data_IF_100325704904
#
_entry.id   IF_100325704904
#
_cell.length_a   1.000
_cell.length_b   1.000
_cell.length_c   1.000
_cell.angle_alpha   90.00
_cell.angle_beta   90.00
_cell.angle_gamma   90.00
#
_symmetry.space_group_name_H-M   'P 1'
#
loop_
_entity.id
_entity.type
_entity.pdbx_description
1 polymer ?
#
# COMPACT_ATOMS: atom_id res chain seq x y z
N UNK A 1 -4.78 21.67 -2.02
CA UNK A 1 -4.54 20.60 -1.28
C UNK A 1 -4.35 19.16 -2.14
N UNK A 2 -4.62 19.12 -3.09
CA UNK A 2 -3.87 18.00 -4.57
C UNK A 2 -2.47 18.40 -5.11
N UNK A 3 -1.43 18.20 -4.89
CA UNK A 3 -0.39 17.88 -5.23
C UNK A 3 -0.32 17.74 -6.92
N UNK A 4 0.40 18.35 -7.54
CA UNK A 4 0.58 17.66 -9.39
C UNK A 4 1.09 16.81 -9.63
N UNK A 5 1.13 15.87 -8.70
CA UNK A 5 1.49 14.28 -8.58
C UNK A 5 0.36 14.00 -8.12
N UNK A 6 -0.65 14.21 -7.37
CA UNK A 6 -2.07 13.56 -7.41
C UNK A 6 -2.42 12.89 -6.05
N UNK A 7 -0.96 13.31 -4.79
CA UNK A 7 -1.01 12.92 -3.19
C UNK A 7 -1.95 13.73 -3.15
N UNK A 8 -2.57 13.46 -1.45
CA UNK A 8 -2.83 14.63 -0.64
C UNK A 8 -1.95 14.67 0.96
N UNK A 9 -0.94 14.78 1.37
CA UNK A 9 -0.69 15.04 2.43
C UNK A 9 -1.73 14.82 3.41
N UNK A 10 -3.13 16.07 3.91
CA UNK A 10 -4.30 15.57 4.59
C UNK A 10 -4.55 13.76 4.54
N UNK A 11 -4.65 13.69 3.29
CA UNK A 11 -5.24 12.00 3.37
C UNK A 11 -4.59 11.58 4.04
N UNK A 12 -2.99 11.41 3.55
CA UNK A 12 -2.02 10.77 4.19
C UNK A 12 -2.23 10.31 5.51
N UNK A 13 -2.35 11.75 6.25
CA UNK A 13 -2.48 11.54 8.16
C UNK A 13 -3.78 11.51 8.36
N UNK A 14 -4.68 11.66 7.49
CA UNK A 14 -5.78 10.85 7.66
C UNK A 14 -6.43 9.67 7.58
N UNK A 15 -5.35 8.97 7.00
CA UNK A 15 -5.56 7.47 6.58
C UNK A 15 -4.51 7.01 8.10
N UNK A 16 -3.30 7.37 8.65
CA UNK A 16 -2.69 6.90 10.03
C UNK A 16 -3.52 6.77 11.04
N UNK A 17 -4.36 7.91 11.22
CA UNK A 17 -5.16 8.24 12.40
C UNK A 17 -6.69 7.10 12.41
N UNK A 18 -7.36 6.87 10.46
CA UNK A 18 -8.53 5.88 10.40
C UNK A 18 -7.99 4.34 10.37
N UNK A 19 -6.86 4.11 9.78
CA UNK A 19 -6.55 2.96 9.25
C UNK A 19 -5.14 2.59 10.29
N UNK A 20 -4.82 2.95 11.68
CA UNK A 20 -3.42 2.73 12.55
C UNK A 20 -3.37 1.25 11.89
N UNK A 21 -1.71 0.98 11.70
CA UNK A 21 -0.92 -0.06 11.70
C UNK A 21 -0.18 -0.28 12.57
N UNK A 22 0.45 -1.27 13.73
CA UNK A 22 1.39 -1.42 14.13
C UNK A 22 2.23 -2.12 13.33
N UNK A 23 3.08 -1.92 12.59
CA UNK A 23 4.49 -2.07 12.06
C UNK A 23 5.49 -2.71 12.83
N UNK A 24 6.32 -3.30 12.64
CA UNK A 24 7.51 -3.84 13.23
C UNK A 24 8.41 -2.72 13.00
N UNK A 25 9.78 -2.40 13.64
CA UNK A 25 10.83 -1.45 14.03
C UNK A 25 11.50 -1.20 12.73
N UNK A 26 11.53 -2.03 11.62
CA UNK A 26 12.41 -2.43 10.52
C UNK A 26 11.46 -1.96 9.09
N UNK A 27 9.97 -1.93 9.59
CA UNK A 27 8.97 -2.53 8.48
C UNK A 27 7.80 -0.77 8.07
N UNK A 28 8.37 0.19 8.66
CA UNK A 28 7.73 1.44 8.48
C UNK A 28 7.56 1.97 7.21
N UNK A 29 7.77 1.05 6.16
CA UNK A 29 7.48 1.67 4.82
C UNK A 29 5.86 0.79 4.67
N UNK A 30 5.56 -0.20 6.09
CA UNK A 30 4.01 -1.02 5.72
C UNK A 30 3.13 0.14 6.04
N UNK A 31 3.46 0.91 6.45
CA UNK A 31 2.66 2.23 7.66
C UNK A 31 2.04 3.18 6.39
N UNK A 32 3.17 3.77 5.91
CA UNK A 32 3.70 4.81 5.31
C UNK A 32 3.38 4.14 3.83
N UNK A 33 3.64 3.45 3.32
CA UNK A 33 3.46 2.95 1.79
C UNK A 33 1.37 2.84 1.79
N UNK A 34 0.88 1.95 3.13
CA UNK A 34 -0.39 1.73 3.26
C UNK A 34 -1.42 3.30 2.82
N UNK A 35 -0.65 4.14 3.98
CA UNK A 35 -1.23 5.44 4.21
C UNK A 35 -1.58 6.06 3.14
N UNK A 36 -0.63 6.47 1.98
CA UNK A 36 -0.12 6.93 0.87
C UNK A 36 -1.24 6.32 -0.35
N UNK A 37 -0.63 4.82 -0.45
CA UNK A 37 -1.84 4.38 -1.24
C UNK A 37 -3.57 4.22 -0.77
N UNK A 38 -4.00 4.23 -0.08
CA UNK A 38 -5.38 4.29 0.37
C UNK A 38 -5.72 5.94 0.15
N UNK A 39 -4.94 6.67 0.61
CA UNK A 39 -5.35 8.47 -0.01
C UNK A 39 -5.37 8.32 -1.30
N UNK A 40 -4.62 7.59 -2.29
CA UNK A 40 -4.66 7.53 -3.54
C UNK A 40 -6.01 6.59 -4.10
N UNK A 41 -6.31 5.88 -3.64
CA UNK A 41 -7.37 4.99 -3.73
C UNK A 41 -8.93 5.36 -3.22
N UNK A 42 -8.77 6.57 -2.20
CA UNK A 42 -9.81 7.00 -1.85
C UNK A 42 -10.36 8.17 -2.63
N UNK A 43 -9.26 8.77 -3.25
CA UNK A 43 -9.94 9.38 -4.18
C UNK A 43 -10.14 9.09 -5.69
N UNK A 44 -9.85 8.08 -5.73
CA UNK A 44 -10.21 7.33 -7.23
C UNK A 44 -11.34 6.68 -7.25
N UNK A 45 -11.55 6.21 -5.77
CA UNK A 45 -12.88 5.36 -5.72
C UNK A 45 -14.07 6.35 -5.16
N UNK A 46 -13.76 7.89 -4.71
CA UNK A 46 -14.70 8.82 -4.85
C UNK A 46 -14.78 9.78 -5.66
N UNK A 47 -14.70 9.01 -6.82
CA UNK A 47 -14.30 10.18 -8.60
C UNK A 47 -13.40 11.18 -8.35
N UNK A 48 -12.72 11.64 -6.98
CA UNK A 48 -12.04 13.28 -6.80
C UNK A 48 -11.23 13.58 -7.79
N UNK A 49 -10.26 11.89 -8.43
CA UNK A 49 -9.43 11.91 -9.23
C UNK A 49 -9.82 10.78 -10.58
N UNK A 50 -10.08 11.01 -11.94
CA UNK A 50 -9.81 10.17 -12.42
C UNK A 50 -8.83 8.45 -12.66
N UNK A 51 -9.67 7.65 -13.08
CA UNK A 51 -8.52 6.22 -13.32
C UNK A 51 -7.31 6.78 -14.42
N UNK A 52 -7.36 7.61 -14.98
CA UNK A 52 -6.19 7.80 -15.76
C UNK A 52 -4.89 8.57 -14.73
N UNK A 53 -5.61 9.57 -14.04
CA UNK A 53 -4.32 10.24 -12.76
C UNK A 53 -4.24 9.35 -11.91
N UNK A 54 -5.10 8.45 -11.85
CA UNK A 54 -4.70 7.42 -10.62
C UNK A 54 -3.31 6.71 -10.91
N UNK A 55 -3.64 5.81 -12.39
CA UNK A 55 -2.37 5.17 -12.95
C UNK A 55 -1.15 6.40 -13.09
N UNK A 56 -1.27 7.10 -13.43
CA UNK A 56 -0.54 8.51 -13.69
C UNK A 56 0.46 8.45 -12.31
N UNK A 57 -0.20 8.76 -11.55
CA UNK A 57 0.39 8.58 -10.01
C UNK A 57 1.07 7.52 -9.57
N UNK A 58 0.50 6.47 -9.42
CA UNK A 58 0.59 5.05 -9.35
C UNK A 58 2.29 4.73 -10.30
N UNK A 59 2.62 5.12 -11.63
CA UNK A 59 3.46 5.34 -12.51
C UNK A 59 4.92 5.92 -12.29
N UNK A 60 4.12 7.28 -11.00
CA UNK A 60 5.64 8.36 -11.05
C UNK A 60 6.02 7.59 -9.63
N UNK A 61 5.42 6.78 -8.70
CA UNK A 61 5.61 6.32 -8.10
C UNK A 61 6.57 4.93 -8.20
N UNK A 62 6.30 3.99 -9.10
CA UNK A 62 7.01 3.11 -9.70
C UNK A 62 8.50 3.31 -10.37
N UNK A 63 8.62 4.72 -10.69
CA UNK A 63 9.75 5.48 -11.58
C UNK A 63 10.69 5.96 -10.08
N UNK A 64 10.05 6.37 -9.30
CA UNK A 64 10.88 6.88 -8.26
C UNK A 64 11.11 5.46 -7.25
N UNK A 65 10.68 5.19 -7.01
CA UNK A 65 10.66 3.85 -6.18
C UNK A 65 12.14 2.57 -6.74
N UNK A 66 12.12 2.63 -8.06
CA UNK A 66 12.69 1.58 -9.23
C UNK A 66 14.27 0.68 -8.68
N UNK A 67 15.07 2.32 -8.04
CA UNK A 67 16.06 1.72 -7.45
C UNK A 67 16.45 1.10 -6.20
N UNK A 68 14.73 0.75 -5.73
CA UNK A 68 14.93 0.39 -4.06
C UNK A 68 14.99 -0.62 -3.99
N UNK A 69 16.22 -1.50 -3.55
CA UNK A 69 16.12 -3.04 -3.23
C UNK A 69 15.70 -3.43 -2.09
N UNK A 70 16.10 -2.92 -0.97
CA UNK A 70 15.18 -3.45 0.44
C UNK A 70 14.67 -1.78 0.64
N UNK A 71 12.96 -2.50 1.20
CA UNK A 71 12.32 -2.02 1.94
C UNK A 71 12.61 -1.73 3.93
N UNK A 72 12.89 -2.73 4.11
CA UNK A 72 13.34 -2.92 5.42
C UNK A 72 14.20 -1.75 5.32
N UNK A 73 14.14 -0.41 6.12
CA UNK A 73 15.13 0.85 6.53
C UNK A 73 14.74 0.98 7.64
N UNK A 74 15.24 1.91 8.78
CA UNK A 74 15.16 2.57 9.83
C UNK A 74 14.47 4.18 9.85
N UNK A 75 14.61 4.70 8.74
CA UNK A 75 13.79 5.67 8.41
C UNK A 75 13.36 5.38 6.11
N UNK A 76 11.98 5.67 6.05
CA UNK A 76 11.12 5.58 4.79
C UNK A 76 12.17 7.19 3.92
N UNK A 77 13.11 6.87 3.15
CA UNK A 77 13.04 8.05 2.75
C UNK A 77 12.36 8.33 1.21
N UNK A 78 12.22 9.26 0.38
CA UNK A 78 10.76 9.34 -0.53
C UNK A 78 11.13 8.52 -1.61
N UNK A 79 11.81 7.55 -2.01
CA UNK A 79 12.23 6.59 -2.74
C UNK A 79 11.64 5.30 -2.30
N UNK A 80 12.02 5.38 -0.82
CA UNK A 80 11.10 3.77 -0.20
C UNK A 80 10.14 3.94 -0.37
N UNK A 81 9.19 4.68 0.30
CA UNK A 81 8.01 5.64 0.87
C UNK A 81 7.07 5.24 -0.79
N UNK A 82 8.50 5.68 -2.11
CA UNK A 82 7.95 5.35 -3.58
C UNK A 82 7.64 3.85 -3.89
N UNK A 83 8.59 2.98 -3.29
CA UNK A 83 8.50 1.68 -3.32
C UNK A 83 7.46 1.05 -2.93
N UNK A 84 6.93 1.62 -1.70
CA UNK A 84 5.97 0.94 -0.79
C UNK A 84 4.69 1.28 -1.57
N UNK A 85 4.56 2.36 -1.76
CA UNK A 85 3.31 2.34 -2.57
C UNK A 85 3.13 1.63 -4.03
N UNK A 86 3.79 1.49 -4.61
CA UNK A 86 4.16 0.75 -5.81
C UNK A 86 3.95 -0.82 -5.07
N UNK A 87 4.05 -1.55 -4.21
CA UNK A 87 4.16 -2.44 -3.58
C UNK A 87 2.39 -2.71 -3.10
N UNK A 88 1.98 -2.18 -2.47
CA UNK A 88 0.88 -1.71 -2.34
C UNK A 88 -0.34 -1.66 -3.22
N UNK A 89 0.29 -0.95 -4.29
CA UNK A 89 -1.10 -1.06 -5.34
C UNK A 89 -0.48 -2.70 -6.71
N UNK A 90 0.74 -2.67 -6.95
CA UNK A 90 0.55 -4.78 -6.93
C UNK A 90 -0.51 -5.52 -6.23
N UNK A 91 -0.47 -5.45 -4.86
CA UNK A 91 -1.04 -6.19 -4.03
C UNK A 91 -2.49 -6.33 -4.03
N UNK A 92 -3.03 -4.49 -4.06
CA UNK A 92 -4.40 -4.46 -4.52
C UNK A 92 -4.65 -5.32 -5.79
N UNK A 93 -4.05 -5.38 -6.93
CA UNK A 93 -4.40 -5.67 -8.10
C UNK A 93 -4.24 -7.59 -8.05
N UNK A 94 -3.25 -8.10 -7.41
CA UNK A 94 -3.28 -9.12 -6.86
C UNK A 94 -4.09 -10.00 -5.78
N UNK A 95 -4.64 -9.05 -5.09
CA UNK A 95 -5.79 -9.67 -4.45
C UNK A 95 -7.11 -9.61 -4.91
N UNK A 96 -7.26 -8.33 -5.80
CA UNK A 96 -8.66 -8.76 -6.59
C UNK A 96 -8.59 -9.74 -7.29
N UNK A 97 -7.26 -10.54 -8.16
CA UNK A 97 -7.40 -11.14 -9.26
C UNK A 97 -7.37 -12.59 -8.78
N UNK A 98 -6.43 -12.79 -7.00
CA UNK A 98 -6.62 -14.15 -6.50
C UNK A 98 -8.30 -14.23 -5.76
N UNK A 99 -8.65 -13.40 -5.73
CA UNK A 99 -10.03 -13.98 -4.62
C UNK A 99 -11.21 -13.57 -5.99
N UNK A 100 -11.14 -12.95 -7.16
CA UNK A 100 -12.32 -12.78 -8.39
C UNK A 100 -12.98 -11.39 -7.62
N UNK A 101 -12.35 -10.88 -7.58
CA UNK A 101 -12.92 -9.03 -6.91
C UNK A 101 -13.54 -9.13 -5.74
N UNK A 102 -13.45 -10.47 -4.36
CA UNK A 102 -13.82 -10.19 -3.54
C UNK A 102 -13.06 -9.77 -1.86
N UNK A 103 -11.62 -9.83 -2.53
CA UNK A 103 -10.76 -8.77 -1.71
C UNK A 103 -10.29 -7.98 -2.01
N UNK A 104 -9.98 -6.88 -1.79
CA UNK A 104 -9.04 -5.52 -2.21
C UNK A 104 -8.06 -4.92 -0.82
N UNK A 105 -7.07 -3.83 -1.14
CA UNK A 105 -6.43 -3.12 -0.09
C UNK A 105 -7.44 -3.19 1.27
N UNK A 106 -8.80 -2.44 1.39
CA UNK A 106 -9.20 -1.99 2.36
C UNK A 106 -9.49 -3.43 3.11
N UNK A 107 -9.85 -4.57 2.53
CA UNK A 107 -9.91 -5.72 3.77
C UNK A 107 -8.45 -6.03 3.97
N UNK A 108 -7.33 -6.17 3.21
CA UNK A 108 -6.06 -6.01 4.26
C UNK A 108 -5.69 -5.13 5.51
N UNK A 109 -6.27 -3.70 4.97
CA UNK A 109 -5.57 -2.42 5.90
C UNK A 109 -6.80 -3.12 6.89
N UNK A 110 -8.07 -3.56 7.14
CA UNK A 110 -8.84 -4.23 8.39
C UNK A 110 -7.99 -5.03 8.98
N UNK A 111 -7.62 -6.33 8.34
CA UNK A 111 -6.71 -7.58 8.91
C UNK A 111 -5.45 -6.67 9.50
N UNK A 112 -4.68 -5.66 9.10
CA UNK A 112 -3.51 -5.12 9.65
C UNK A 112 -3.65 -4.56 10.50
N UNK A 113 -5.01 -3.66 10.87
CA UNK A 113 -5.85 -3.35 12.00
C UNK A 113 -5.94 -4.18 13.16
N UNK A 114 -6.36 -5.06 12.54
CA UNK A 114 -6.62 -5.61 13.73
C UNK A 114 -5.51 -7.06 14.19
N UNK A 115 -4.46 -6.52 13.99
CA UNK A 115 -3.04 -7.37 14.02
C UNK A 115 -2.95 -7.17 15.97
N UNK A 116 -2.45 -8.10 16.74
CA UNK A 116 -2.76 -8.01 17.89
C UNK A 116 -0.76 -8.11 18.49
N UNK A 117 0.15 -8.41 16.92
CA UNK A 117 1.11 -8.23 17.37
C UNK A 117 1.80 -6.98 16.02
N UNK A 118 3.00 -7.08 16.07
CA UNK A 118 3.29 -6.06 14.93
C UNK A 118 3.57 -6.71 13.67
N UNK A 119 3.30 -5.87 12.92
CA UNK A 119 3.34 -6.49 11.00
C UNK A 119 5.03 -6.30 10.61
N UNK A 120 5.27 -7.45 9.88
CA UNK A 120 6.84 -7.03 9.15
C UNK A 120 6.15 -7.57 7.67
N UNK A 121 6.91 -7.78 7.11
CA UNK A 121 7.19 -8.12 5.51
C UNK A 121 6.64 -9.35 5.93
N UNK A 122 6.77 -10.32 6.13
CA UNK A 122 6.03 -11.85 6.09
C UNK A 122 5.17 -11.96 7.05
N UNK A 123 4.77 -11.39 7.82
CA UNK A 123 3.13 -11.03 8.25
C UNK A 123 2.04 -10.64 7.37
N UNK A 124 2.60 -9.26 6.84
CA UNK A 124 2.04 -9.01 5.74
C UNK A 124 1.68 -10.21 4.53
N UNK A 125 2.94 -10.52 4.19
CA UNK A 125 2.71 -11.41 2.84
C UNK A 125 1.40 -12.86 3.09
N UNK A 126 2.04 -13.17 4.84
CA UNK A 126 1.01 -14.27 5.28
C UNK A 126 -0.41 -13.80 5.22
N UNK A 127 -0.69 -12.61 5.45
CA UNK A 127 -1.98 -11.78 6.29
C UNK A 127 -2.44 -11.94 4.46
N UNK A 128 -1.92 -11.38 3.53
CA UNK A 128 -2.41 -11.17 2.05
C UNK A 128 -2.75 -12.63 1.56
N UNK A 129 -1.59 -13.72 1.71
CA UNK A 129 -1.73 -15.25 1.41
C UNK A 129 -3.44 -15.66 1.74
N UNK A 130 -3.65 -15.14 3.02
CA UNK A 130 -4.88 -16.05 3.55
C UNK A 130 -6.33 -15.01 3.13
N UNK A 131 -5.85 -13.67 2.08
CA UNK A 131 -7.31 -13.83 1.62
C UNK A 131 -7.75 -14.07 0.16
N UNK A 132 -6.76 -14.75 -0.17
CA UNK A 132 -6.67 -15.46 -1.55
C UNK A 132 -7.12 -16.97 -1.85
N UNK A 133 -8.12 -17.00 -2.67
CA UNK A 133 -8.98 -17.98 -2.90
C UNK A 133 -7.48 -19.13 -3.27
N UNK A 134 -7.01 -18.48 -4.60
CA UNK A 134 -6.09 -19.22 -4.84
C UNK A 134 -4.56 -18.97 -4.60
N UNK A 135 -3.79 -19.40 -4.95
CA UNK A 135 -1.74 -18.79 -4.34
C UNK A 135 -1.75 -17.79 -5.14
N UNK A 136 -1.13 -16.94 -4.40
CA UNK A 136 -0.81 -15.68 -5.28
C UNK A 136 0.42 -15.93 -5.79
N UNK A 137 0.56 -15.55 -7.01
CA UNK A 137 1.65 -15.06 -7.47
C UNK A 137 2.57 -14.57 -7.13
N UNK A 138 3.99 -15.38 -7.34
CA UNK A 138 5.41 -14.64 -6.66
C UNK A 138 5.06 -12.88 -6.34
N UNK A 139 4.75 -12.55 -5.87
CA UNK A 139 4.77 -10.67 -5.74
C UNK A 139 5.99 -10.29 -5.28
N UNK A 140 6.73 -9.58 -5.93
CA UNK A 140 8.10 -8.75 -5.33
C UNK A 140 8.46 -8.75 -3.81
N UNK A 141 7.46 -9.03 -2.72
CA UNK A 141 7.55 -8.12 -1.60
C UNK A 141 8.55 -9.10 -1.12
N UNK A 142 9.49 -8.03 -0.38
CA UNK A 142 11.08 -8.58 0.38
C UNK A 142 10.75 -9.05 1.43
#
# INVERSE_FOLDING_TARGET
>A
LLSENGSSTLLHELAHVLAPVSAAATADWIDEGLAEYLALRVLRDSGSISARRFASSLDGYRRRGRGVERLAATQASGAIMARAVAVFADLDAELQACSDGQQDIYTLARQLMDSSVPVDGHGLRAMATRLCSRTLRRSNLP
#
